data_IF_833384609562
#
_entry.id   IF_833384609562
#
_cell.length_a   1.000
_cell.length_b   1.000
_cell.length_c   1.000
_cell.angle_alpha   90.00
_cell.angle_beta   90.00
_cell.angle_gamma   90.00
#
_symmetry.space_group_name_H-M   'P 1'
#
loop_
_entity.id
_entity.type
_entity.pdbx_description
1 polymer ?
#
# COMPACT_ATOMS: atom_id res chain seq x y z
N UNK A 1 25.01 -7.26 -2.06
CA UNK A 1 24.76 -8.68 -1.89
C UNK A 1 23.77 -8.71 -2.82
N UNK A 2 23.60 -9.43 -3.62
CA UNK A 2 22.15 -9.60 -4.91
C UNK A 2 21.17 -10.17 -3.50
N UNK A 3 20.06 -9.93 -4.25
CA UNK A 3 18.58 -10.20 -3.42
C UNK A 3 17.62 -11.33 -3.97
N UNK A 4 17.84 -12.17 -4.88
CA UNK A 4 17.28 -13.17 -5.79
C UNK A 4 18.11 -14.25 -4.47
N UNK A 5 19.38 -14.11 -4.00
CA UNK A 5 20.46 -15.08 -2.64
C UNK A 5 19.58 -15.02 -1.58
N UNK A 6 18.95 -13.93 -0.91
CA UNK A 6 18.41 -13.80 0.19
C UNK A 6 16.82 -14.42 0.59
N UNK A 7 16.55 -14.55 -0.78
CA UNK A 7 15.19 -15.37 -0.70
C UNK A 7 15.34 -17.45 -1.31
N UNK A 8 17.07 -17.53 -0.92
CA UNK A 8 16.91 -18.92 -1.26
C UNK A 8 16.53 -19.48 0.09
N UNK A 9 15.71 -21.04 -0.24
CA UNK A 9 15.22 -21.72 1.04
C UNK A 9 16.15 -21.81 2.15
N UNK A 10 17.47 -21.87 1.98
CA UNK A 10 18.41 -21.95 3.37
C UNK A 10 18.30 -21.03 4.03
N UNK A 11 18.01 -19.35 3.79
CA UNK A 11 18.27 -18.33 4.85
C UNK A 11 16.08 -18.18 5.55
N UNK A 12 15.36 -18.91 5.33
CA UNK A 12 14.16 -18.71 6.11
C UNK A 12 13.98 -19.54 7.08
N UNK A 13 13.54 -18.13 8.45
CA UNK A 13 13.56 -18.90 9.26
C UNK A 13 11.95 -20.19 9.65
N UNK A 14 12.18 -21.08 10.29
CA UNK A 14 11.31 -22.17 10.48
C UNK A 14 9.85 -21.95 10.12
N UNK A 15 9.73 -20.92 10.93
CA UNK A 15 8.29 -20.26 10.82
C UNK A 15 7.73 -19.57 9.24
N UNK A 16 8.79 -19.38 8.72
CA UNK A 16 8.71 -18.27 7.55
C UNK A 16 8.28 -19.69 6.14
N UNK A 17 9.61 -20.84 6.41
CA UNK A 17 9.14 -22.27 5.64
C UNK A 17 7.88 -22.80 5.96
N UNK A 18 7.93 -22.65 7.18
CA UNK A 18 6.31 -23.74 7.35
C UNK A 18 4.87 -22.86 7.16
N UNK A 19 5.42 -21.33 6.93
CA UNK A 19 4.41 -20.46 6.13
C UNK A 19 4.17 -20.81 4.93
N UNK A 20 5.49 -21.03 4.12
CA UNK A 20 5.64 -21.00 2.43
C UNK A 20 4.32 -22.38 2.32
N UNK A 21 5.08 -23.83 3.16
CA UNK A 21 4.86 -24.98 2.57
C UNK A 21 2.88 -24.78 2.93
N UNK A 22 2.70 -24.33 3.71
CA UNK A 22 0.86 -24.24 4.19
C UNK A 22 0.59 -23.41 3.45
N UNK A 23 1.17 -22.26 2.27
CA UNK A 23 0.50 -21.60 1.29
C UNK A 23 0.11 -22.78 0.30
N UNK A 24 1.89 -23.17 -0.36
CA UNK A 24 1.76 -24.55 -1.53
C UNK A 24 1.12 -25.36 -1.26
N UNK A 25 0.71 -25.90 -0.05
CA UNK A 25 -0.53 -27.35 -0.06
C UNK A 25 -1.92 -26.58 0.23
N UNK A 26 -2.17 -25.51 0.41
CA UNK A 26 -3.61 -24.84 -0.04
C UNK A 26 -3.98 -24.21 -1.16
N UNK A 27 -3.36 -23.70 -1.52
CA UNK A 27 -3.06 -22.57 -2.71
C UNK A 27 -1.50 -23.11 -3.24
N UNK A 28 -1.66 -24.03 -4.36
CA UNK A 28 -0.51 -24.62 -4.87
C UNK A 28 -0.15 -23.35 -6.03
N UNK A 29 -1.10 -22.74 -6.90
CA UNK A 29 -1.02 -21.96 -7.88
C UNK A 29 -0.73 -20.40 -7.61
N UNK A 30 -1.00 -20.06 -6.65
CA UNK A 30 -0.72 -18.72 -5.76
C UNK A 30 0.94 -18.60 -5.14
N UNK A 31 1.09 -20.36 -4.91
CA UNK A 31 2.22 -20.14 -4.40
C UNK A 31 3.02 -20.08 -5.10
N UNK A 32 2.93 -20.76 -6.55
CA UNK A 32 3.88 -20.25 -8.09
C UNK A 32 3.89 -19.04 -8.36
N UNK A 33 3.36 -18.68 -8.59
CA UNK A 33 3.01 -17.21 -9.00
C UNK A 33 4.38 -16.43 -7.94
N UNK A 34 3.93 -16.24 -6.65
CA UNK A 34 4.87 -16.12 -5.76
C UNK A 34 6.17 -16.37 -6.12
N UNK A 35 6.14 -17.00 -6.15
CA UNK A 35 7.84 -18.04 -6.47
C UNK A 35 8.27 -17.32 -7.74
N UNK A 36 7.93 -17.14 -8.50
CA UNK A 36 7.82 -16.73 -9.90
C UNK A 36 8.55 -15.16 -10.04
N UNK A 37 7.83 -14.40 -8.78
CA UNK A 37 8.09 -13.20 -8.51
C UNK A 37 10.06 -12.40 -8.92
N UNK A 38 11.00 -13.12 -8.85
CA UNK A 38 12.03 -13.25 -9.01
C UNK A 38 12.67 -13.34 -10.32
N UNK A 39 12.13 -14.25 -11.01
CA UNK A 39 12.25 -14.48 -11.85
C UNK A 39 11.93 -13.64 -13.05
N UNK A 40 10.64 -13.10 -12.83
CA UNK A 40 10.07 -12.18 -13.54
C UNK A 40 10.98 -10.53 -13.64
N UNK A 41 11.39 -10.81 -12.15
CA UNK A 41 12.12 -8.91 -12.15
C UNK A 41 13.99 -9.30 -12.64
N UNK A 42 14.67 -10.83 -12.61
CA UNK A 42 15.80 -11.03 -13.39
C UNK A 42 15.44 -10.43 -15.17
N UNK A 43 14.09 -10.64 -15.59
CA UNK A 43 13.70 -10.98 -16.88
C UNK A 43 13.24 -9.39 -17.15
N UNK A 44 13.44 -8.53 -16.32
CA UNK A 44 13.25 -7.13 -16.57
C UNK A 44 11.38 -6.84 -16.58
N UNK A 45 10.75 -8.13 -15.95
CA UNK A 45 9.59 -7.69 -15.88
C UNK A 45 8.82 -7.34 -14.62
N UNK A 46 7.60 -6.41 -14.65
CA UNK A 46 7.35 -6.28 -13.38
C UNK A 46 6.28 -6.66 -12.87
N UNK A 47 5.77 -7.35 -11.06
CA UNK A 47 5.15 -7.84 -10.28
C UNK A 47 4.72 -6.77 -9.61
N UNK A 48 3.64 -5.79 -9.98
CA UNK A 48 3.43 -4.61 -9.09
C UNK A 48 2.07 -6.05 -8.42
N UNK A 49 1.66 -4.99 -6.57
CA UNK A 49 1.04 -5.38 -5.68
C UNK A 49 -0.11 -4.76 -5.93
N UNK A 50 -1.24 -4.96 -6.38
CA UNK A 50 -2.38 -4.39 -7.03
C UNK A 50 -3.53 -3.52 -5.36
N UNK A 51 -2.81 -2.80 -5.34
CA UNK A 51 -4.28 -1.70 -3.97
C UNK A 51 -5.15 -1.92 -4.85
N UNK A 52 -6.35 -2.30 -4.12
CA UNK A 52 -7.54 -2.50 -4.51
C UNK A 52 -8.16 -0.84 -3.87
N UNK A 53 -8.80 0.19 -3.97
CA UNK A 53 -9.42 0.71 -2.82
C UNK A 53 -10.84 1.12 -3.69
N UNK A 54 -11.60 0.37 -3.10
CA UNK A 54 -12.91 0.26 -3.76
C UNK A 54 -13.88 1.09 -3.23
N UNK A 55 -13.73 1.39 -1.46
CA UNK A 55 -14.40 2.47 -1.33
C UNK A 55 -13.48 2.60 -0.12
N UNK A 56 -13.89 4.46 -0.16
CA UNK A 56 -13.31 5.25 0.76
C UNK A 56 -14.44 5.84 1.83
N UNK A 57 -14.55 5.33 2.18
CA UNK A 57 -15.74 4.98 3.76
C UNK A 57 -14.82 4.51 4.47
N UNK A 58 -14.29 5.45 5.30
CA UNK A 58 -13.91 5.22 6.71
C UNK A 58 -14.53 5.46 7.97
N UNK A 59 -14.33 5.18 9.27
CA UNK A 59 -14.84 4.67 10.50
C UNK A 59 -14.21 6.01 11.42
N UNK A 60 -12.88 5.91 10.83
CA UNK A 60 -12.06 7.05 11.52
C UNK A 60 -11.86 8.33 10.25
N UNK A 61 -11.01 9.64 11.54
CA UNK A 61 -11.00 10.62 10.64
C UNK A 61 -9.12 10.78 10.89
N UNK A 62 -8.06 10.00 10.71
CA UNK A 62 -7.13 10.07 10.92
C UNK A 62 -6.22 11.38 10.11
N UNK A 63 -5.29 12.42 10.94
CA UNK A 63 -4.53 13.68 10.63
C UNK A 63 -3.63 13.30 9.77
N UNK A 64 -3.21 11.98 9.07
CA UNK A 64 -2.01 11.74 8.12
C UNK A 64 -2.88 11.03 7.45
N UNK A 65 -4.26 11.39 6.91
CA UNK A 65 -5.10 10.27 5.76
C UNK A 65 -4.29 10.77 4.61
N UNK A 66 -3.77 9.64 4.02
CA UNK A 66 -3.33 10.05 2.69
C UNK A 66 -4.74 9.79 1.54
N UNK A 67 -5.75 9.04 2.19
CA UNK A 67 -6.78 9.30 1.06
C UNK A 67 -7.71 10.33 1.10
N UNK A 68 -7.58 11.20 2.18
CA UNK A 68 -8.75 12.08 2.42
C UNK A 68 -9.25 13.17 1.79
N UNK A 69 -8.83 13.29 0.48
CA UNK A 69 -9.05 14.37 -0.92
C UNK A 69 -10.11 13.05 -1.50
N UNK A 70 -9.80 11.73 -1.36
CA UNK A 70 -11.14 11.25 -2.05
C UNK A 70 -12.34 11.16 -1.43
N UNK A 71 -12.54 11.44 -0.33
CA UNK A 71 -13.27 10.86 0.52
C UNK A 71 -14.40 11.93 0.37
N UNK A 72 -15.97 11.04 0.53
CA UNK A 72 -16.81 12.00 0.20
C UNK A 72 -17.30 13.25 1.43
N UNK A 73 -16.94 12.94 2.33
CA UNK A 73 -16.93 13.83 3.43
C UNK A 73 -16.17 15.04 3.22
N UNK A 74 -14.73 15.06 2.94
CA UNK A 74 -13.98 16.01 2.04
C UNK A 74 -14.34 16.75 1.11
N UNK A 75 -14.89 16.04 0.22
CA UNK A 75 -15.29 16.61 -1.12
C UNK A 75 -16.66 17.89 -0.85
N UNK A 76 -17.74 17.57 -0.13
CA UNK A 76 -18.67 17.91 0.73
C UNK A 76 -18.04 19.14 1.48
N UNK A 77 -17.58 19.24 2.44
CA UNK A 77 -16.97 20.28 3.49
C UNK A 77 -16.05 20.99 2.09
N UNK A 78 -15.46 20.46 1.60
CA UNK A 78 -14.05 21.68 1.24
C UNK A 78 -14.37 22.08 0.00
N UNK A 79 -15.54 21.32 -0.93
CA UNK A 79 -15.27 21.68 -2.42
C UNK A 79 -16.80 21.71 -2.51
N UNK A 80 -17.71 21.76 -1.65
CA UNK A 80 -18.96 21.49 -1.50
C UNK A 80 -19.95 20.98 -2.50
N UNK A 81 -19.06 19.90 -3.25
CA UNK A 81 -19.48 19.34 -4.28
C UNK A 81 -19.84 17.64 -3.89
N UNK A 82 -20.61 16.83 -4.43
CA UNK A 82 -20.83 15.46 -4.44
C UNK A 82 -19.88 14.83 -5.54
N UNK A 83 -19.51 13.67 -5.31
CA UNK A 83 -19.10 12.74 -6.34
C UNK A 83 -20.01 12.02 -7.38
N UNK A 84 -19.83 12.16 -8.29
CA UNK A 84 -21.31 11.56 -8.98
C UNK A 84 -20.29 10.38 -10.02
N UNK A 85 -18.95 10.36 -10.01
CA UNK A 85 -18.17 9.41 -11.07
C UNK A 85 -18.43 7.82 -10.50
N UNK A 86 -19.30 6.81 -11.55
CA UNK A 86 -19.61 5.97 -11.69
C UNK A 86 -18.06 4.73 -10.67
N UNK A 87 -18.86 4.35 -9.59
CA UNK A 87 -17.98 3.35 -8.57
C UNK A 87 -17.92 2.00 -9.34
N UNK A 88 -16.64 1.27 -8.87
CA UNK A 88 -16.40 0.27 -9.79
C UNK A 88 -17.06 -1.00 -9.12
N UNK A 89 -18.03 -2.22 -9.27
CA UNK A 89 -18.71 -3.10 -9.19
C UNK A 89 -18.16 -4.26 -9.47
N UNK A 90 -18.69 -5.65 -8.40
CA UNK A 90 -17.72 -6.66 -8.39
C UNK A 90 -17.71 -7.34 -10.08
N UNK A 91 -18.56 -7.02 -11.14
CA UNK A 91 -18.23 -7.29 -12.79
C UNK A 91 -16.35 -5.98 -13.24
N UNK A 92 -16.61 -5.23 -12.81
CA UNK A 92 -14.65 -4.68 -12.70
C UNK A 92 -14.06 -5.26 -11.67
N UNK A 93 -14.42 -5.58 -10.70
CA UNK A 93 -13.62 -6.40 -10.09
C UNK A 93 -13.04 -7.92 -10.50
N UNK A 94 -13.64 -8.26 -10.71
CA UNK A 94 -13.97 -9.95 -11.96
C UNK A 94 -13.04 -9.80 -13.09
N UNK A 95 -13.12 -8.71 -13.73
CA UNK A 95 -12.49 -8.03 -15.10
C UNK A 95 -10.73 -8.21 -14.77
N UNK A 96 -10.93 -7.18 -13.61
CA UNK A 96 -9.33 -6.60 -13.04
C UNK A 96 -8.64 -8.01 -11.96
N UNK A 97 -9.66 -8.87 -11.79
CA UNK A 97 -8.57 -10.44 -11.10
C UNK A 97 -7.98 -11.25 -12.40
N UNK A 98 -9.10 -11.03 -13.45
CA UNK A 98 -8.80 -11.83 -14.96
C UNK A 98 -7.36 -11.07 -15.45
N UNK A 99 -7.75 -10.17 -15.45
CA UNK A 99 -6.78 -9.18 -16.12
C UNK A 99 -5.03 -9.48 -15.64
N UNK A 100 -4.83 -9.78 -14.41
CA UNK A 100 -3.90 -9.50 -13.43
C UNK A 100 -3.29 -11.11 -13.20
N UNK A 101 -4.17 -11.71 -13.47
CA UNK A 101 -4.20 -13.65 -13.67
C UNK A 101 -3.41 -13.86 -15.08
N UNK A 102 -3.76 -13.15 -15.82
CA UNK A 102 -3.54 -12.85 -17.14
C UNK A 102 -1.56 -13.01 -17.33
N UNK A 103 -1.46 -11.63 -16.43
CA UNK A 103 -0.11 -11.17 -16.18
C UNK A 103 0.49 -11.71 -15.54
N UNK A 104 0.49 -13.18 -14.96
CA UNK A 104 0.71 -13.76 -13.90
C UNK A 104 0.99 -12.78 -12.71
N UNK A 105 0.74 -11.32 -12.25
CA UNK A 105 0.18 -10.60 -10.90
C UNK A 105 -0.36 -11.69 -10.12
N UNK A 106 0.36 -12.12 -8.79
CA UNK A 106 -0.44 -12.53 -7.53
C UNK A 106 -0.61 -11.98 -6.83
N UNK A 107 -0.64 -10.82 -6.19
CA UNK A 107 -0.89 -9.84 -4.95
C UNK A 107 -2.17 -8.77 -5.55
N UNK A 108 -3.29 -9.11 -4.35
CA UNK A 108 -3.88 -7.54 -4.16
C UNK A 108 -3.75 -7.32 -3.06
N UNK A 109 -4.23 -6.08 -2.30
CA UNK A 109 -4.54 -5.16 -1.38
C UNK A 109 -5.94 -4.50 -1.39
N UNK A 110 -6.83 -5.22 -0.56
CA UNK A 110 -7.93 -4.82 -0.17
C UNK A 110 -8.16 -3.41 0.30
N UNK A 111 -8.15 -2.39 0.61
CA UNK A 111 -7.89 -1.29 0.69
C UNK A 111 -8.67 0.57 0.79
N UNK A 112 -8.48 1.12 0.84
CA UNK A 112 -9.07 2.55 0.43
C UNK A 112 -9.68 3.18 1.62
N UNK A 113 -10.62 3.73 2.40
CA UNK A 113 -10.68 3.82 3.65
C UNK A 113 -10.97 2.89 4.73
N UNK A 114 -11.97 2.09 5.16
CA UNK A 114 -11.51 0.82 5.86
C UNK A 114 -12.17 -0.13 5.35
N UNK A 115 -11.67 -1.01 5.01
CA UNK A 115 -12.14 -1.86 4.29
C UNK A 115 -13.45 -3.12 5.01
N UNK A 116 -13.27 -3.49 6.20
CA UNK A 116 -14.18 -3.88 6.98
C UNK A 116 -15.46 -3.59 7.30
N UNK A 117 -15.33 -2.11 6.83
CA UNK A 117 -16.76 -1.41 6.91
C UNK A 117 -18.11 -1.62 5.62
N UNK A 118 -16.85 -2.47 4.46
CA UNK A 118 -17.81 -2.49 3.30
C UNK A 118 -18.91 -3.81 3.36
N UNK A 119 -20.19 -3.62 3.39
CA UNK A 119 -20.64 -4.69 3.46
C UNK A 119 -20.57 -5.96 2.38
N UNK A 120 -19.83 -5.39 1.19
CA UNK A 120 -19.72 -6.74 -0.29
C UNK A 120 -18.31 -7.21 -0.21
N UNK A 121 -17.91 -6.55 1.17
CA UNK A 121 -16.35 -7.18 1.37
C UNK A 121 -15.71 -8.75 1.02
N UNK A 122 -16.58 -9.59 1.59
CA UNK A 122 -16.27 -10.90 0.97
C UNK A 122 -16.92 -11.05 -0.11
N UNK A 123 -17.80 -10.47 -0.45
CA UNK A 123 -17.99 -10.58 -2.59
C UNK A 123 -17.11 -9.63 -3.35
N UNK A 124 -16.14 -8.73 -2.69
CA UNK A 124 -15.03 -8.44 -3.27
C UNK A 124 -13.44 -9.49 -3.24
N UNK A 125 -13.43 -10.18 -2.26
CA UNK A 125 -12.51 -11.19 -1.62
C UNK A 125 -13.00 -12.46 -2.71
N UNK A 126 -14.16 -12.77 -3.18
CA UNK A 126 -14.52 -14.03 -3.86
C UNK A 126 -14.23 -13.50 -5.62
N UNK A 127 -14.58 -12.19 -5.91
CA UNK A 127 -14.39 -11.46 -7.25
C UNK A 127 -13.22 -10.95 -7.84
N UNK A 128 -12.44 -11.44 -6.77
CA UNK A 128 -10.67 -11.19 -6.56
C UNK A 128 -9.90 -12.63 -7.17
N UNK A 129 -10.81 -13.97 -6.75
CA UNK A 129 -10.34 -15.15 -6.85
C UNK A 129 -9.30 -15.60 -6.10
N UNK A 130 -9.25 -16.06 -4.46
CA UNK A 130 -8.41 -16.23 -3.97
C UNK A 130 -7.89 -17.94 -4.01
N UNK A 131 -7.91 -18.53 -4.60
CA UNK A 131 -7.31 -19.86 -5.30
C UNK A 131 -6.35 -18.88 -6.70
N UNK A 132 -6.97 -17.95 -7.18
CA UNK A 132 -5.79 -17.58 -7.97
C UNK A 132 -4.45 -16.32 -7.20
N UNK A 133 -4.95 -16.16 -6.08
CA UNK A 133 -4.51 -14.26 -5.69
C UNK A 133 -4.30 -14.67 -4.37
N UNK A 134 -2.80 -13.78 -3.81
CA UNK A 134 -2.69 -13.50 -2.57
C UNK A 134 -3.66 -12.66 -2.40
N UNK A 135 -4.17 -12.72 -1.34
CA UNK A 135 -5.39 -11.80 -0.84
C UNK A 135 -4.67 -10.78 0.43
N UNK A 136 -4.38 -9.63 0.53
CA UNK A 136 -4.12 -8.89 1.78
C UNK A 136 -5.31 -8.16 2.26
N UNK A 137 -5.75 -7.16 3.45
CA UNK A 137 -6.37 -6.36 3.71
C UNK A 137 -5.48 -5.57 4.16
N UNK A 138 -6.16 -4.02 3.99
CA UNK A 138 -5.06 -3.06 5.45
C UNK A 138 -6.12 -2.82 5.99
N UNK A 139 -5.92 -2.47 7.58
CA UNK A 139 -6.89 -2.35 8.16
C UNK A 139 -6.74 -1.47 9.44
N UNK A 140 -7.55 -0.81 9.99
CA UNK A 140 -7.51 0.35 11.33
C UNK A 140 -7.82 -0.84 12.30
N UNK A 141 -8.10 -2.27 12.62
CA UNK A 141 -8.40 -2.80 13.55
C UNK A 141 -9.69 -3.02 13.79
N UNK A 142 -10.40 -1.83 13.87
CA UNK A 142 -11.61 -1.25 14.66
C UNK A 142 -12.50 -2.92 14.83
N UNK A 143 -12.69 -3.08 13.62
CA UNK A 143 -14.14 -4.61 13.64
C UNK A 143 -13.07 -6.25 13.17
N UNK A 144 -12.05 -6.05 13.97
CA UNK A 144 -11.69 -7.24 13.53
C UNK A 144 -11.66 -8.00 15.03
N UNK A 145 -11.72 -8.47 15.48
CA UNK A 145 -11.65 -9.68 16.51
C UNK A 145 -11.92 -11.35 16.22
N UNK A 146 -11.77 -12.10 16.94
CA UNK A 146 -11.50 -13.28 16.90
C UNK A 146 -12.29 -13.98 15.54
N UNK A 147 -13.59 -13.78 15.75
CA UNK A 147 -14.34 -14.19 14.97
C UNK A 147 -14.45 -13.47 13.21
N UNK A 148 -14.42 -12.33 13.26
CA UNK A 148 -13.70 -11.96 12.17
C UNK A 148 -12.75 -12.45 11.66
N UNK A 149 -11.58 -12.23 12.04
CA UNK A 149 -10.42 -12.88 12.04
C UNK A 149 -10.60 -14.40 11.35
N UNK A 150 -11.11 -14.93 12.03
CA UNK A 150 -11.37 -16.56 11.70
C UNK A 150 -12.02 -16.49 10.13
N UNK A 151 -12.93 -15.58 10.12
CA UNK A 151 -13.88 -15.25 9.00
C UNK A 151 -12.78 -15.17 7.57
N UNK A 152 -12.20 -14.04 7.78
CA UNK A 152 -11.18 -13.63 6.42
C UNK A 152 -10.33 -14.71 6.17
N UNK A 153 -9.88 -15.20 7.26
CA UNK A 153 -9.00 -16.59 6.87
C UNK A 153 -9.55 -17.60 5.97
N UNK A 154 -11.24 -17.99 6.54
CA UNK A 154 -11.94 -19.28 5.69
C UNK A 154 -12.64 -18.39 4.46
N UNK A 155 -12.71 -17.43 4.16
CA UNK A 155 -12.82 -16.54 2.86
C UNK A 155 -11.75 -16.10 2.27
N UNK A 156 -10.43 -16.42 2.57
CA UNK A 156 -9.08 -16.93 1.65
C UNK A 156 -8.29 -15.59 1.28
N UNK A 157 -8.79 -14.49 2.84
CA UNK A 157 -7.52 -13.09 2.52
C UNK A 157 -6.57 -14.33 3.61
N UNK A 158 -5.28 -13.94 3.27
CA UNK A 158 -4.04 -14.61 3.79
C UNK A 158 -3.05 -13.92 4.64
N UNK A 159 -3.30 -12.67 4.36
CA UNK A 159 -2.70 -11.53 4.91
C UNK A 159 -3.55 -10.13 5.49
N UNK A 160 -3.15 -10.06 6.72
CA UNK A 160 -3.70 -9.02 7.38
C UNK A 160 -2.65 -7.62 7.28
N UNK A 161 -2.98 -6.48 7.29
CA UNK A 161 -2.46 -5.33 7.71
C UNK A 161 -2.46 -4.25 8.62
N UNK A 162 -2.39 -4.58 9.85
CA UNK A 162 -2.51 -3.62 10.77
C UNK A 162 -2.00 -2.15 11.37
N UNK A 163 -2.99 -1.36 11.45
CA UNK A 163 -2.24 0.10 11.58
C UNK A 163 -2.46 0.41 12.88
N UNK A 164 -0.87 0.55 13.33
CA UNK A 164 -0.11 0.86 14.57
C UNK A 164 0.78 1.79 14.35
N UNK A 165 0.69 2.76 15.06
CA UNK A 165 0.75 4.51 14.91
C UNK A 165 1.60 4.77 16.41
N UNK A 166 1.58 4.32 17.47
CA UNK A 166 2.30 4.19 18.35
C UNK A 166 2.25 3.55 20.01
N UNK A 167 2.88 3.36 20.30
CA UNK A 167 3.13 2.24 21.46
C UNK A 167 2.57 2.77 22.76
N UNK A 168 2.03 4.02 22.55
CA UNK A 168 1.53 4.97 24.10
C UNK A 168 0.28 4.92 23.08
N UNK A 169 -0.89 4.81 24.04
CA UNK A 169 -2.32 4.71 23.84
C UNK A 169 -3.18 6.34 23.27
N UNK A 170 -2.73 6.91 24.09
CA UNK A 170 -3.36 8.51 23.96
C UNK A 170 -2.50 9.25 22.56
N UNK A 171 -1.21 8.89 22.26
CA UNK A 171 -0.67 9.41 21.33
C UNK A 171 -1.18 8.51 19.32
N UNK A 172 -1.24 7.02 19.93
CA UNK A 172 -1.94 6.43 18.53
C UNK A 172 -3.18 6.65 18.50
N UNK A 173 -4.23 6.86 19.39
CA UNK A 173 -5.61 7.33 19.48
C UNK A 173 -5.75 8.70 18.94
N UNK A 174 -4.89 9.94 19.28
CA UNK A 174 -4.90 11.33 18.73
C UNK A 174 -4.31 11.18 17.41
N UNK A 175 -3.26 10.36 16.47
CA UNK A 175 -3.31 10.42 15.68
C UNK A 175 -4.22 10.04 14.87
N UNK A 176 -4.64 8.97 15.04
CA UNK A 176 -5.88 8.08 14.67
C UNK A 176 -7.39 8.98 14.78
N UNK A 177 -7.20 10.33 15.31
CA UNK A 177 -8.23 10.96 15.78
C UNK A 177 -9.64 9.47 15.84
N UNK A 178 -9.05 8.50 17.04
CA UNK A 178 -10.28 7.55 17.30
C UNK A 178 -10.39 6.96 18.84
N UNK A 179 -10.51 7.72 19.49
CA UNK A 179 -10.28 6.84 21.33
C UNK A 179 -10.60 5.91 21.26
N UNK A 180 -9.75 4.84 21.91
CA UNK A 180 -10.05 3.01 22.08
C UNK A 180 -9.52 2.77 20.46
N UNK A 181 -8.67 3.26 19.91
CA UNK A 181 -8.45 2.41 19.00
C UNK A 181 -7.17 1.57 19.06
N UNK A 182 -6.01 2.13 19.77
CA UNK A 182 -4.89 1.31 20.59
C UNK A 182 -5.35 0.08 21.03
N UNK A 183 -6.25 -0.04 21.93
CA UNK A 183 -7.07 -1.35 22.32
C UNK A 183 -7.87 -2.32 21.14
N UNK A 184 -8.42 -1.54 20.52
CA UNK A 184 -8.89 -2.24 19.14
C UNK A 184 -7.73 -2.73 18.35
N UNK A 185 -6.72 -2.09 17.90
CA UNK A 185 -5.86 -2.61 16.94
C UNK A 185 -4.36 -4.00 18.07
N UNK A 186 -4.77 -3.70 19.13
CA UNK A 186 -3.95 -4.61 19.80
C UNK A 186 -4.61 -6.25 19.83
N UNK A 187 -5.81 -5.98 20.10
CA UNK A 187 -6.61 -7.37 20.01
C UNK A 187 -6.73 -7.85 18.61
N UNK A 188 -6.86 -6.64 17.53
CA UNK A 188 -6.92 -7.29 16.69
C UNK A 188 -5.54 -8.34 15.48
N UNK A 189 -4.20 -7.83 16.72
CA UNK A 189 -3.35 -8.44 16.96
C UNK A 189 -3.43 -9.85 17.32
N UNK A 190 -3.52 -9.93 18.18
CA UNK A 190 -3.91 -11.28 18.40
C UNK A 190 -4.87 -12.18 18.41
N UNK A 191 -6.17 -11.93 18.09
CA UNK A 191 -7.20 -12.22 16.88
C UNK A 191 -6.60 -12.67 15.66
N UNK A 192 -5.73 -12.01 14.70
CA UNK A 192 -5.31 -12.53 13.52
C UNK A 192 -4.06 -13.35 13.41
N UNK A 193 -3.17 -14.00 14.68
CA UNK A 193 -2.34 -14.54 14.91
C UNK A 193 -2.80 -16.17 15.56
N UNK A 194 -4.03 -15.63 16.60
CA UNK A 194 -4.69 -16.80 16.60
C UNK A 194 -5.22 -17.45 15.40
N UNK A 195 -6.12 -16.90 14.60
CA UNK A 195 -7.12 -17.52 13.48
C UNK A 195 -5.80 -17.49 12.46
N UNK A 196 -4.34 -17.84 12.45
CA UNK A 196 -3.47 -18.36 11.49
C UNK A 196 -3.25 -17.26 10.20
N UNK A 197 -3.54 -16.04 10.70
CA UNK A 197 -3.26 -14.84 8.97
C UNK A 197 -1.43 -14.49 9.35
N UNK A 198 -1.04 -14.28 8.23
CA UNK A 198 0.21 -13.36 7.97
C UNK A 198 -0.46 -12.24 8.90
N UNK A 199 0.05 -11.89 9.00
CA UNK A 199 0.36 -10.47 10.45
C UNK A 199 1.10 -9.55 9.64
N UNK A 200 0.83 -8.02 9.53
CA UNK A 200 2.03 -7.28 9.11
C UNK A 200 1.06 -6.03 10.19
N UNK A 201 2.37 -5.83 10.90
CA UNK A 201 2.09 -3.55 11.17
C UNK A 201 2.49 -2.50 10.34
N UNK A 202 1.14 -1.92 10.35
CA UNK A 202 2.04 -0.94 9.59
C UNK A 202 1.61 0.36 10.15
N UNK A 203 2.88 0.92 9.94
CA UNK A 203 2.63 2.91 10.63
C UNK A 203 3.37 3.76 9.77
N UNK A 204 2.84 5.12 10.29
CA UNK A 204 3.12 6.36 9.26
C UNK A 204 4.12 6.71 10.08
N UNK A 205 5.41 6.66 9.66
CA UNK A 205 6.71 7.77 10.08
C UNK A 205 6.43 9.22 9.79
N UNK A 206 6.34 10.14 11.02
CA UNK A 206 6.65 11.38 10.88
C UNK A 206 8.06 11.99 11.71
N UNK A 207 8.46 13.24 10.95
CA UNK A 207 9.57 13.44 11.44
C UNK A 207 10.26 13.35 12.66
N UNK A 208 11.33 13.32 12.52
CA UNK A 208 12.22 12.95 14.26
C UNK A 208 11.63 11.71 14.92
N UNK A 209 10.49 11.00 14.80
CA UNK A 209 9.88 9.83 15.46
C UNK A 209 10.68 8.93 15.36
N UNK A 210 11.58 8.18 14.47
CA UNK A 210 12.36 7.56 14.38
C UNK A 210 13.51 7.34 15.66
N UNK A 211 13.91 9.05 16.15
CA UNK A 211 15.09 8.97 17.25
C UNK A 211 14.61 8.40 18.47
N UNK A 212 13.07 8.38 18.62
CA UNK A 212 12.69 8.19 19.54
C UNK A 212 12.58 6.51 20.10
N UNK A 213 12.37 6.62 22.02
CA UNK A 213 12.62 5.52 22.68
C UNK A 213 10.91 4.55 22.02
N UNK A 214 10.17 5.63 21.85
CA UNK A 214 8.56 4.92 21.35
C UNK A 214 8.92 3.87 19.96
N UNK A 215 9.52 4.37 19.61
CA UNK A 215 9.81 4.09 17.72
C UNK A 215 10.37 2.27 18.08
N UNK A 216 11.37 2.53 18.90
CA UNK A 216 11.96 1.11 19.10
C UNK A 216 11.26 -0.03 19.83
N UNK A 217 10.29 0.76 20.78
CA UNK A 217 9.73 -0.13 21.63
C UNK A 217 8.55 -0.52 20.39
N UNK A 218 8.07 -0.05 19.75
CA UNK A 218 7.13 -0.56 18.70
C UNK A 218 8.07 -2.02 17.16
N UNK A 219 9.15 -1.65 17.13
CA UNK A 219 10.08 -2.54 16.33
C UNK A 219 10.24 -3.41 17.37
N UNK A 220 10.85 -3.47 18.95
CA UNK A 220 11.02 -4.56 19.66
C UNK A 220 9.41 -5.16 19.83
N UNK A 221 8.55 -4.88 19.97
CA UNK A 221 6.85 -5.29 19.84
C UNK A 221 6.78 -6.33 18.91
N UNK A 222 6.86 -5.73 17.57
CA UNK A 222 6.71 -6.29 16.30
C UNK A 222 7.70 -7.69 16.08
N UNK A 223 8.86 -7.81 16.62
CA UNK A 223 10.14 -8.88 16.54
C UNK A 223 9.34 -9.97 17.87
N UNK A 224 8.88 -9.45 19.41
CA UNK A 224 8.86 -9.85 19.72
C UNK A 224 7.19 -10.89 19.53
N UNK A 225 6.53 -10.39 19.00
CA UNK A 225 5.37 -10.79 18.67
C UNK A 225 5.53 -12.35 17.11
N UNK A 226 6.66 -11.34 16.62
CA UNK A 226 7.18 -12.30 14.95
C UNK A 226 6.58 -11.99 13.63
N UNK A 227 6.35 -10.60 14.05
CA UNK A 227 6.08 -10.17 12.77
C UNK A 227 6.59 -8.69 12.18
N UNK A 228 6.38 -8.60 10.58
CA UNK A 228 7.03 -7.58 10.18
C UNK A 228 6.10 -5.81 10.52
N UNK A 229 7.34 -5.15 10.87
CA UNK A 229 6.99 -3.75 11.04
C UNK A 229 6.93 -2.66 9.32
N UNK A 230 5.92 -2.42 8.72
CA UNK A 230 6.27 -1.97 7.84
C UNK A 230 6.19 -0.39 8.15
N UNK A 231 6.78 0.37 7.39
CA UNK A 231 7.25 1.82 8.15
C UNK A 231 6.81 2.49 6.34
N UNK A 232 5.74 3.43 6.79
CA UNK A 232 5.57 4.58 5.57
C UNK A 232 5.76 5.82 5.91
N UNK A 233 6.35 6.65 4.71
CA UNK A 233 7.01 8.04 5.21
C UNK A 233 5.76 8.45 5.33
N UNK A 234 5.23 9.97 5.97
CA UNK A 234 4.55 10.80 5.84
C UNK A 234 4.86 11.01 4.53
N UNK A 235 4.01 11.71 3.48
CA UNK A 235 4.19 12.21 2.53
C UNK A 235 3.31 13.52 2.24
N UNK A 236 3.45 14.38 1.23
CA UNK A 236 2.82 15.84 1.19
C UNK A 236 1.23 15.49 0.14
N UNK A 237 0.42 14.71 0.70
CA UNK A 237 -0.53 13.97 0.44
C UNK A 237 -1.47 13.75 1.20
N UNK A 238 -2.91 13.88 0.62
CA UNK A 238 -4.05 14.02 1.50
C UNK A 238 -3.92 15.09 2.73
N UNK A 239 -4.37 14.47 3.73
CA UNK A 239 -4.39 15.54 5.38
C UNK A 239 -2.62 15.90 5.60
N UNK A 240 -1.58 15.20 5.16
CA UNK A 240 -0.38 15.54 5.27
C UNK A 240 -0.04 16.66 4.34
N UNK A 241 -0.83 16.84 3.52
CA UNK A 241 -0.40 17.85 2.73
C UNK A 241 -0.29 19.53 3.34
N UNK A 242 -1.42 19.45 4.40
CA UNK A 242 -0.99 20.44 5.17
C UNK A 242 -0.49 20.71 6.38
N UNK A 243 -0.06 19.46 6.50
CA UNK A 243 1.29 18.92 7.82
C UNK A 243 2.53 18.90 7.32
N UNK A 244 3.32 20.04 6.88
CA UNK A 244 4.82 20.10 5.99
C UNK A 244 5.90 18.95 7.13
N UNK A 245 5.60 19.67 8.59
CA UNK A 245 6.20 19.01 9.86
C UNK A 245 6.31 17.69 9.84
N UNK A 246 5.30 16.72 9.22
CA UNK A 246 5.53 15.57 8.84
C UNK A 246 6.12 14.57 8.19
N UNK A 247 6.69 15.35 7.61
CA UNK A 247 7.97 15.01 6.71
C UNK A 247 9.09 14.76 6.65
N UNK A 248 9.61 13.84 6.86
CA UNK A 248 10.82 12.96 6.99
C UNK A 248 12.39 13.84 6.47
N UNK A 249 13.34 14.02 7.02
CA UNK A 249 14.06 14.44 6.29
C UNK A 249 15.13 13.26 6.09
N UNK A 250 16.60 13.43 5.51
CA UNK A 250 17.50 12.22 5.01
C UNK A 250 18.10 11.79 6.34
N UNK A 251 18.01 12.63 7.49
CA UNK A 251 18.68 11.84 8.77
C UNK A 251 17.66 10.59 9.12
N UNK A 252 15.91 11.37 9.43
CA UNK A 252 15.32 10.17 9.73
C UNK A 252 15.39 8.80 8.96
N UNK A 253 15.32 9.04 7.35
CA UNK A 253 15.40 7.87 6.32
C UNK A 253 16.83 7.15 6.36
N UNK A 254 17.90 7.90 6.75
CA UNK A 254 18.83 6.88 7.19
C UNK A 254 19.24 6.19 8.34
N UNK A 255 18.88 6.93 9.45
CA UNK A 255 18.61 5.82 11.02
C UNK A 255 17.63 4.83 10.29
N UNK A 256 16.58 5.12 9.72
CA UNK A 256 15.68 3.90 9.60
C UNK A 256 16.23 2.82 8.70
N UNK A 257 17.11 2.88 8.03
CA UNK A 257 17.50 1.76 6.98
C UNK A 257 18.84 1.68 8.47
N UNK A 258 19.00 2.00 8.88
CA UNK A 258 19.90 1.21 9.87
C UNK A 258 19.04 -0.13 10.78
N UNK A 259 18.12 0.78 11.40
CA UNK A 259 17.11 -0.11 12.15
C UNK A 259 16.53 -1.92 11.48
N UNK A 260 16.62 -1.40 10.18
CA UNK A 260 15.99 -2.57 8.92
C UNK A 260 16.95 -3.71 9.02
N UNK A 261 18.33 -3.38 9.58
CA UNK A 261 19.45 -3.93 9.94
C UNK A 261 19.46 -5.25 11.30
N UNK A 262 18.71 -4.35 12.29
CA UNK A 262 18.65 -4.87 13.69
C UNK A 262 17.25 -5.53 14.12
N UNK A 263 16.16 -5.06 13.11
CA UNK A 263 14.88 -5.47 13.18
C UNK A 263 13.95 -5.83 12.18
N UNK A 264 12.71 -6.49 11.97
CA UNK A 264 12.06 -7.22 11.25
C UNK A 264 11.29 -5.57 10.80
N UNK A 265 11.66 -5.05 10.43
CA UNK A 265 11.32 -3.34 9.78
C UNK A 265 12.38 -3.19 8.54
N UNK A 266 10.50 -2.78 7.74
CA UNK A 266 11.12 -2.78 6.04
C UNK A 266 10.16 -1.09 5.81
N UNK A 267 10.68 -1.01 4.59
CA UNK A 267 9.70 0.43 3.73
C UNK A 267 9.14 0.19 2.14
N UNK A 268 8.64 1.05 2.04
CA UNK A 268 8.59 0.42 0.72
C UNK A 268 9.34 0.75 -0.14
N UNK A 269 10.84 1.37 -0.17
CA UNK A 269 11.92 1.17 -1.11
C UNK A 269 12.47 -0.47 -0.65
N UNK A 270 12.52 -1.20 0.73
CA UNK A 270 13.04 -2.04 1.10
C UNK A 270 11.57 -3.11 1.24
N UNK A 271 11.04 -3.15 -0.07
CA UNK A 271 10.30 -4.19 0.15
C UNK A 271 10.14 -5.86 0.84
N UNK A 272 9.12 -6.95 1.53
CA UNK A 272 8.87 -7.35 2.10
C UNK A 272 10.50 -8.51 2.00
N UNK A 273 11.15 -8.52 0.97
CA UNK A 273 12.60 -9.08 0.39
C UNK A 273 13.64 -8.63 1.15
N UNK A 274 13.71 -7.34 2.03
CA UNK A 274 14.26 -6.92 2.93
C UNK A 274 16.05 -6.20 2.01
N UNK A 275 15.99 -6.36 0.51
CA UNK A 275 16.98 -5.56 0.21
C UNK A 275 16.05 -4.08 -0.57
N UNK A 276 17.02 -3.09 -0.35
CA UNK A 276 16.89 -1.64 -0.81
C UNK A 276 16.78 -1.73 -2.67
N UNK A 277 15.57 -1.30 -3.03
CA UNK A 277 15.34 -1.61 -4.60
C UNK A 277 15.27 0.31 -5.08
N UNK A 278 14.81 0.72 -3.88
CA UNK A 278 14.48 2.22 -4.37
C UNK A 278 13.02 2.28 -5.10
N UNK A 279 12.40 3.25 -5.51
CA UNK A 279 11.20 3.45 -5.48
C UNK A 279 10.73 2.52 -6.66
N UNK A 280 9.32 1.83 -5.73
CA UNK A 280 8.90 0.77 -6.30
C UNK A 280 7.52 1.55 -7.18
N UNK A 281 7.68 2.74 -8.03
CA UNK A 281 5.95 2.90 -7.94
C UNK A 281 5.89 2.67 -9.95
N UNK A 282 4.95 1.85 -9.89
CA UNK A 282 4.55 0.57 -11.15
C UNK A 282 5.18 -0.37 -11.10
N UNK A 283 6.09 -0.58 -10.51
CA UNK A 283 6.86 -2.02 -11.04
C UNK A 283 6.77 -2.82 -9.68
N UNK A 284 6.67 -2.33 -8.39
CA UNK A 284 6.43 -3.19 -7.09
C UNK A 284 4.77 -2.74 -6.76
N UNK A 285 4.17 -1.57 -6.96
CA UNK A 285 3.07 -1.47 -6.90
C UNK A 285 2.11 -0.29 -7.59
N UNK A 286 1.18 -0.60 -7.66
CA UNK A 286 -0.03 0.27 -8.44
C UNK A 286 -1.39 0.10 -7.79
N UNK A 287 -1.86 1.56 -8.01
CA UNK A 287 -3.55 1.53 -6.90
C UNK A 287 -5.05 1.55 -8.17
N UNK A 288 -5.95 0.66 -7.42
CA UNK A 288 -7.28 1.10 -8.40
C UNK A 288 -8.00 1.68 -7.63
N UNK A 289 -8.24 3.10 -8.13
CA UNK A 289 -9.57 3.49 -7.01
C UNK A 289 -10.83 2.80 -7.68
N UNK A 290 -11.60 3.39 -7.13
CA UNK A 290 -13.15 3.43 -6.62
C UNK A 290 -13.69 3.64 -7.84
N UNK A 291 -13.21 4.34 -8.90
CA UNK A 291 -13.57 4.83 -9.80
C UNK A 291 -13.03 4.29 -11.05
N UNK A 292 -12.50 3.08 -10.95
CA UNK A 292 -11.38 2.25 -11.64
C UNK A 292 -10.28 3.06 -12.52
N UNK A 293 -9.89 4.65 -12.34
CA UNK A 293 -8.40 5.01 -11.95
C UNK A 293 -7.27 4.45 -11.75
N UNK A 294 -6.14 4.22 -12.38
CA UNK A 294 -5.06 3.90 -11.90
C UNK A 294 -4.07 4.34 -11.58
N UNK A 295 -3.31 4.80 -10.29
CA UNK A 295 -2.22 5.15 -10.07
C UNK A 295 -0.94 4.76 -9.80
N UNK A 296 0.13 4.91 -9.81
CA UNK A 296 1.35 4.28 -9.95
C UNK A 296 2.22 3.58 -8.43
N UNK A 297 1.14 4.65 -7.76
CA UNK A 297 1.59 4.28 -5.99
C UNK A 297 0.31 4.81 -5.33
N UNK A 298 -0.01 4.82 -4.06
CA UNK A 298 -1.00 5.39 -3.41
C UNK A 298 -0.85 6.49 -3.09
N UNK A 299 0.03 7.67 -3.55
CA UNK A 299 0.06 8.66 -3.20
C UNK A 299 0.87 9.47 -4.17
N UNK A 300 0.43 9.17 -5.08
CA UNK A 300 0.67 9.56 -6.33
C UNK A 300 -0.25 9.95 -7.27
N UNK A 301 -1.22 11.15 -6.57
CA UNK A 301 -2.51 11.28 -7.14
C UNK A 301 -2.81 12.38 -8.92
N UNK A 302 -1.80 11.29 -9.76
CA UNK A 302 -2.33 11.57 -10.96
C UNK A 302 -2.67 9.87 -11.76
N UNK A 303 -3.06 9.67 -12.93
CA UNK A 303 -3.30 8.62 -13.28
C UNK A 303 -3.17 7.79 -14.59
N UNK A 304 -2.32 6.83 -14.73
CA UNK A 304 -2.25 6.34 -15.77
C UNK A 304 -3.22 5.68 -17.15
N UNK A 305 -4.59 5.86 -16.84
CA UNK A 305 -5.47 5.14 -17.52
C UNK A 305 -6.34 5.31 -16.52
N UNK A 306 -7.65 5.18 -17.04
CA UNK A 306 -9.32 3.83 -16.33
C UNK A 306 -9.25 2.87 -16.91
N UNK A 307 -9.52 1.76 -16.12
CA UNK A 307 -9.73 0.61 -16.64
C UNK A 307 -10.75 0.35 -16.75
N UNK A 308 -11.39 1.30 -17.28
CA UNK A 308 -13.16 1.14 -17.78
C UNK A 308 -12.71 1.44 -19.39
N UNK A 309 -12.16 2.09 -19.91
CA UNK A 309 -11.33 2.78 -21.17
C UNK A 309 -10.33 1.64 -21.71
N UNK A 310 -9.66 1.22 -21.06
CA UNK A 310 -8.34 0.71 -21.30
C UNK A 310 -8.43 -1.34 -20.35
N UNK A 311 -7.18 -1.62 -20.45
CA UNK A 311 -6.75 -2.37 -19.58
C UNK A 311 -5.23 -2.57 -18.92
N UNK A 312 -5.69 -3.55 -18.25
CA UNK A 312 -3.99 -3.04 -17.44
C UNK A 312 -2.47 -3.64 -17.60
N UNK A 313 -3.03 -4.11 -18.62
CA UNK A 313 -1.66 -4.51 -19.59
C UNK A 313 -0.81 -2.87 -19.97
N UNK A 314 -1.81 -2.14 -20.97
CA UNK A 314 -1.34 -0.99 -21.72
C UNK A 314 -1.34 0.14 -20.20
N UNK A 315 -1.85 0.06 -19.30
CA UNK A 315 -2.01 1.60 -18.03
C UNK A 315 0.09 0.75 -17.76
N UNK A 316 -0.07 -0.35 -17.11
CA UNK A 316 1.61 -0.70 -16.85
C UNK A 316 2.68 -0.38 -17.87
N UNK A 317 1.98 -0.50 -19.33
CA UNK A 317 2.93 -0.36 -19.73
C UNK A 317 3.45 1.21 -20.16
N UNK A 318 2.27 2.32 -20.18
CA UNK A 318 2.31 3.46 -19.76
C UNK A 318 3.44 4.03 -18.71
N UNK A 319 2.83 3.67 -17.55
CA UNK A 319 3.48 3.86 -16.35
C UNK A 319 5.10 3.74 -16.76
N UNK A 320 5.44 2.25 -17.25
CA UNK A 320 7.07 2.00 -17.31
C UNK A 320 7.61 2.66 -18.66
N UNK A 321 6.68 3.45 -19.28
CA UNK A 321 7.52 4.06 -20.17
C UNK A 321 7.80 5.40 -19.91
N UNK A 322 6.92 5.86 -18.51
CA UNK A 322 7.33 7.13 -18.06
C UNK A 322 9.14 7.33 -17.37
N UNK A 323 9.19 8.58 -18.04
CA UNK A 323 11.00 8.65 -17.23
C UNK A 323 10.58 9.01 -15.64
N UNK A 324 10.02 9.38 -15.35
CA UNK A 324 9.63 9.16 -13.83
C UNK A 324 9.86 7.76 -12.91
N UNK A 325 8.59 7.28 -13.59
CA UNK A 325 8.21 6.49 -12.99
C UNK A 325 8.72 4.73 -13.34
N UNK A 326 9.37 4.61 -14.58
CA UNK A 326 10.10 3.49 -15.22
C UNK A 326 11.35 3.13 -14.74
N UNK A 327 12.70 4.15 -14.59
CA UNK A 327 13.37 3.57 -13.99
C UNK A 327 13.51 3.45 -12.55
N UNK A 328 14.41 2.99 -11.80
CA UNK A 328 14.33 2.67 -10.11
C UNK A 328 15.55 3.88 -10.29
N UNK A 329 14.92 4.31 -8.84
CA UNK A 329 15.51 5.49 -8.42
C UNK A 329 15.60 5.34 -6.96
N UNK A 330 16.90 6.24 -6.56
CA UNK A 330 17.79 5.80 -4.87
C UNK A 330 16.78 6.40 -4.00
N UNK A 331 15.48 7.53 -4.02
CA UNK A 331 14.44 8.26 -3.68
C UNK A 331 13.29 8.27 -3.40
N UNK A 332 12.14 8.06 -2.89
CA UNK A 332 10.79 8.25 -3.09
C UNK A 332 10.54 9.52 -3.49
N UNK A 333 10.29 9.18 -4.65
CA UNK A 333 9.19 10.22 -5.91
C UNK A 333 8.70 11.68 -4.86
N UNK A 334 7.76 10.38 -4.10
CA UNK A 334 6.70 11.66 -3.49
C UNK A 334 6.95 12.18 -2.05
N UNK A 335 7.96 10.99 -1.72
CA UNK A 335 8.51 11.41 -0.27
C UNK A 335 9.93 12.37 -0.46
N UNK A 336 11.07 11.95 -1.09
CA UNK A 336 12.08 12.74 -1.22
C UNK A 336 12.34 13.79 -2.00
N UNK A 337 11.94 13.43 -3.74
CA UNK A 337 12.60 13.88 -4.44
C UNK A 337 11.83 15.71 -4.70
N UNK A 338 12.52 16.61 -4.66
CA UNK A 338 12.10 17.57 -4.71
C UNK A 338 11.52 18.08 -5.94
N UNK A 339 11.45 17.67 -7.01
CA UNK A 339 11.51 18.16 -8.29
C UNK A 339 10.19 17.73 -8.42
N UNK A 340 10.04 16.37 -8.78
CA UNK A 340 8.89 15.51 -8.61
C UNK A 340 7.55 15.78 -7.66
N UNK A 341 8.20 16.32 -6.55
CA UNK A 341 6.94 16.44 -5.30
C UNK A 341 6.17 18.34 -5.69
N UNK A 342 7.40 19.14 -6.01
CA UNK A 342 6.99 19.96 -7.14
C UNK A 342 5.90 19.89 -8.45
N UNK A 343 6.29 19.26 -9.22
CA UNK A 343 5.94 19.18 -10.51
C UNK A 343 4.49 18.00 -9.86
N UNK A 344 4.38 17.50 -9.15
CA UNK A 344 3.11 16.60 -8.63
C UNK A 344 2.17 17.76 -7.79
N UNK A 345 2.75 18.68 -7.35
CA UNK A 345 1.66 19.49 -6.11
C UNK A 345 1.23 20.17 -7.59
N UNK A 346 1.73 20.85 -8.67
CA UNK A 346 1.45 21.84 -9.49
C UNK A 346 0.53 21.21 -10.48
N UNK A 347 0.58 19.81 -11.16
CA UNK A 347 -0.71 19.58 -11.24
C UNK A 347 -2.17 18.66 -10.44
N UNK A 348 -2.01 18.69 -9.11
CA UNK A 348 -2.43 17.86 -8.22
C UNK A 348 -4.02 19.34 -8.05
N UNK A 349 -2.87 20.67 -7.60
CA UNK A 349 -3.54 21.68 -6.89
C UNK A 349 -4.47 22.51 -8.02
N UNK A 350 -5.60 22.39 -7.03
CA UNK A 350 -6.85 22.85 -7.98
C UNK A 350 -8.28 22.10 -8.41
N UNK A 351 -7.73 20.34 -8.61
CA UNK A 351 -8.70 19.21 -9.03
C UNK A 351 -9.25 19.51 -7.75
N UNK A 352 -10.39 19.52 -8.09
CA UNK A 352 -11.74 19.09 -7.44
C UNK A 352 -12.40 17.51 -6.94
N UNK A 353 -11.54 16.70 -8.12
CA UNK A 353 -11.56 15.32 -7.91
C UNK A 353 -10.43 14.58 -8.35
N UNK A 354 -9.55 13.85 -7.57
CA UNK A 354 -8.43 13.00 -7.90
C UNK A 354 -8.95 11.64 -8.23
N UNK A 355 -7.86 11.04 -8.86
CA UNK A 355 -6.42 11.63 -9.02
C UNK A 355 -6.90 12.18 -10.50
N UNK A 356 -5.88 13.28 -11.04
CA UNK A 356 -5.73 13.99 -12.34
C UNK A 356 -5.80 13.36 -13.34
N UNK A 357 -6.91 13.34 -14.56
CA UNK A 357 -6.86 11.82 -15.49
C UNK A 357 -5.75 11.86 -16.40
N UNK A 358 -5.67 11.05 -16.94
CA UNK A 358 -4.47 11.01 -17.75
C UNK A 358 -4.95 11.78 -18.82
N UNK A 359 -3.38 12.33 -19.52
CA UNK A 359 -3.50 13.37 -20.34
C UNK A 359 -3.38 14.99 -19.74
N UNK A 360 -3.85 14.78 -18.39
CA UNK A 360 -3.41 16.46 -17.87
C UNK A 360 -2.66 16.40 -16.65
N UNK A 361 -2.69 15.25 -16.11
CA UNK A 361 -0.97 14.77 -14.86
C UNK A 361 -0.19 14.68 -16.34
N UNK A 362 -0.04 12.57 -16.08
CA UNK A 362 0.51 12.42 -17.22
C UNK A 362 0.23 12.13 -18.47
N UNK A 363 0.85 12.27 -19.61
CA UNK A 363 0.35 12.23 -20.92
C UNK A 363 1.43 11.49 -21.37
N UNK A 364 1.45 10.89 -23.20
CA UNK A 364 2.33 10.66 -23.99
C UNK A 364 3.01 11.65 -24.32
N UNK A 365 2.52 12.99 -24.32
CA UNK A 365 2.98 14.22 -25.00
C UNK A 365 3.93 15.04 -23.83
N UNK A 366 3.70 14.97 -22.23
CA UNK A 366 4.18 15.21 -20.81
C UNK A 366 5.45 13.77 -20.62
N UNK A 367 5.68 13.07 -21.20
CA UNK A 367 6.53 11.95 -21.05
C UNK A 367 7.63 12.61 -21.58
N UNK A 368 8.67 13.69 -21.35
CA UNK A 368 9.82 14.55 -21.93
C UNK A 368 9.84 14.78 -20.01
N UNK A 369 11.45 14.87 -19.69
CA UNK A 369 11.54 15.58 -18.82
C UNK A 369 11.85 16.80 -18.26
N UNK A 370 11.46 17.46 -19.75
CA UNK A 370 11.52 19.27 -20.14
C UNK A 370 9.99 20.07 -19.96
N UNK A 371 9.34 19.06 -19.70
CA UNK A 371 8.27 20.27 -19.76
C UNK A 371 7.72 20.68 -18.05
N UNK A 372 8.29 22.23 -18.27
CA UNK A 372 8.13 23.23 -17.21
C UNK A 372 9.31 23.03 -15.96
N UNK A 373 10.50 22.49 -15.79
CA UNK A 373 11.14 22.65 -14.91
C UNK A 373 12.61 23.51 -15.42
N UNK A 374 12.68 24.43 -15.45
CA UNK A 374 13.56 25.14 -15.33
C UNK A 374 14.46 24.54 -14.43
N UNK A 375 15.80 24.46 -15.05
CA UNK A 375 16.81 24.48 -13.91
C UNK A 375 17.13 25.22 -12.97
#
# INVERSE_FOLDING_TARGET
MHYAETIAESHLTPAEQAKREGLKARKPYVAQKLANIAAMEERGEISPIIRLEKSYLCNFQCTHCSAEYYMDRHKKKVFKIEDTRSKIDLDFVRKLSKEADDLGLARFVITGGEPLVMKDFDDVVAALDPEKHYIITDTNGWFLDDARAKHLKDIGVEKVQLSLDSMIEKDHDNFRNKPGSYKRVLRAVDASLDAGLNLLLSTVLVKGRVKTQEFIDMCEYATKKGVGLYVSYAKPTGSCSDHPEFVIDKEDADILRDLEKEYNVFTHMTPTYGSYKGCITVKGIITVTSTGEVTPCPYIDMSLGNLRETNLKEVLARGMRNPWLGPYRPDCLIGEDQQFIKFHTKKTKGFTHLPVPWGQGFSDENNTLTDGVEA
#
